data_IF_601569536309
#
_entry.id   IF_601569536309
#
_cell.length_a   1.000
_cell.length_b   1.000
_cell.length_c   1.000
_cell.angle_alpha   90.00
_cell.angle_beta   90.00
_cell.angle_gamma   90.00
#
_symmetry.space_group_name_H-M   'P 1'
#
loop_
_entity.id
_entity.type
_entity.pdbx_description
1 polymer ?
#
# COMPACT_ATOMS: atom_id res chain seq x y z
N UNK A 1 65.15 19.00 48.80
CA UNK A 1 64.91 18.19 47.21
C UNK A 1 63.09 18.24 46.68
N UNK A 2 62.71 18.61 45.70
CA UNK A 2 61.40 18.84 45.56
C UNK A 2 61.99 18.48 44.04
N UNK A 3 60.34 17.57 43.58
CA UNK A 3 59.48 17.61 42.71
C UNK A 3 59.17 16.74 41.88
N UNK A 4 57.37 16.72 42.29
CA UNK A 4 56.48 16.06 41.36
C UNK A 4 56.02 16.36 40.37
N UNK A 5 56.28 15.50 39.07
CA UNK A 5 55.70 15.58 37.68
C UNK A 5 54.46 15.33 37.98
N UNK A 6 53.62 15.90 37.41
CA UNK A 6 52.42 16.11 36.93
C UNK A 6 52.17 15.94 35.49
N UNK A 7 51.90 14.71 35.09
CA UNK A 7 51.35 14.42 33.74
C UNK A 7 50.62 14.98 33.19
N UNK A 8 50.20 15.76 32.35
CA UNK A 8 48.99 16.62 31.83
C UNK A 8 48.26 15.55 30.87
N UNK A 9 46.71 15.61 30.79
CA UNK A 9 45.45 15.29 29.95
C UNK A 9 45.97 15.75 28.53
N UNK A 10 45.98 14.52 27.77
CA UNK A 10 45.42 14.73 26.20
C UNK A 10 44.43 15.10 25.95
N UNK A 11 44.21 15.96 25.35
CA UNK A 11 42.77 17.15 24.45
C UNK A 11 42.25 16.43 23.29
N UNK A 12 41.41 15.22 23.45
CA UNK A 12 40.67 14.60 22.61
C UNK A 12 39.68 15.83 22.11
N UNK A 13 39.88 15.91 20.79
CA UNK A 13 39.34 16.89 19.88
C UNK A 13 37.88 16.72 19.93
N UNK A 14 37.37 18.08 19.94
CA UNK A 14 36.05 18.30 19.76
C UNK A 14 35.20 18.19 18.67
N UNK A 15 34.34 17.15 18.92
CA UNK A 15 33.75 16.79 17.69
C UNK A 15 32.43 18.17 17.60
N UNK A 16 32.02 18.38 16.44
CA UNK A 16 31.04 19.56 15.98
C UNK A 16 29.98 19.59 16.80
N UNK A 17 29.50 20.87 17.12
CA UNK A 17 27.29 20.36 17.72
C UNK A 17 26.81 20.31 16.48
N UNK A 18 26.48 18.90 16.24
CA UNK A 18 25.83 18.20 15.38
C UNK A 18 23.86 19.02 16.05
N UNK A 19 23.93 20.12 14.73
CA UNK A 19 22.24 20.80 14.68
C UNK A 19 21.30 19.89 15.27
N UNK A 20 21.09 20.73 16.34
CA UNK A 20 19.93 20.07 17.12
C UNK A 20 18.77 20.09 16.17
N UNK A 21 18.70 19.26 15.41
CA UNK A 21 17.26 18.94 14.94
C UNK A 21 15.70 19.64 15.39
N UNK A 22 15.43 20.15 14.83
CA UNK A 22 14.44 21.21 16.06
C UNK A 22 13.01 19.79 15.74
N UNK A 23 13.05 20.01 17.43
CA UNK A 23 11.97 18.78 17.71
C UNK A 23 10.51 18.96 17.18
N UNK A 24 9.80 18.57 16.48
CA UNK A 24 8.38 18.68 16.18
C UNK A 24 7.43 18.52 17.23
N UNK A 25 6.78 19.20 17.83
CA UNK A 25 5.78 18.77 19.08
C UNK A 25 5.29 17.62 18.68
N UNK A 26 5.40 17.12 19.11
CA UNK A 26 4.45 15.34 19.42
C UNK A 26 3.19 16.11 19.38
N UNK A 27 2.10 15.89 18.50
CA UNK A 27 0.37 16.07 18.92
C UNK A 27 -0.44 14.75 18.76
N UNK A 28 -1.44 15.05 19.38
CA UNK A 28 -2.12 13.66 19.91
C UNK A 28 -2.49 12.68 17.94
N UNK A 29 -2.96 13.41 17.12
CA UNK A 29 -2.62 12.27 15.85
C UNK A 29 -1.31 11.66 15.04
N UNK A 30 -0.32 12.65 16.07
CA UNK A 30 0.90 11.81 16.06
C UNK A 30 1.32 10.49 16.48
N UNK A 31 0.80 11.07 18.16
CA UNK A 31 0.34 9.51 19.15
C UNK A 31 -0.25 8.85 18.48
N UNK A 32 -1.16 8.62 18.07
CA UNK A 32 -2.45 7.85 17.23
C UNK A 32 -1.57 7.10 16.03
N UNK A 33 -1.12 7.72 15.24
CA UNK A 33 -0.30 7.08 14.04
C UNK A 33 0.74 5.97 14.83
N UNK A 34 1.55 6.95 15.83
CA UNK A 34 2.77 5.44 16.35
C UNK A 34 1.94 4.14 17.06
N UNK A 35 0.57 4.21 17.47
CA UNK A 35 0.32 3.29 18.22
C UNK A 35 -0.71 2.49 17.39
N UNK A 36 -0.77 3.18 16.05
CA UNK A 36 -1.00 2.18 14.96
C UNK A 36 -0.59 1.42 14.01
N UNK A 37 0.95 2.35 13.89
CA UNK A 37 2.09 1.52 13.50
C UNK A 37 2.51 0.25 14.32
N UNK A 38 2.27 0.97 15.90
CA UNK A 38 3.04 0.06 16.66
C UNK A 38 2.00 -1.50 16.53
N UNK A 39 0.85 -1.25 16.70
CA UNK A 39 -0.25 -2.37 16.57
C UNK A 39 0.03 -3.33 15.19
N UNK A 40 0.62 -2.52 14.11
CA UNK A 40 0.80 -3.40 12.58
C UNK A 40 1.97 -4.00 13.15
N UNK A 41 2.96 -3.79 14.00
CA UNK A 41 3.73 -4.60 14.34
C UNK A 41 5.14 -4.08 13.91
N UNK A 42 5.27 -2.54 13.51
CA UNK A 42 6.46 -1.87 12.61
C UNK A 42 7.16 -1.64 14.70
N UNK A 43 8.63 -2.00 14.31
CA UNK A 43 9.70 -1.81 15.68
C UNK A 43 9.27 0.09 15.83
N UNK A 44 9.93 0.43 16.98
CA UNK A 44 10.25 1.67 17.51
C UNK A 44 11.28 2.51 16.70
N UNK A 45 12.25 1.81 15.98
CA UNK A 45 12.95 2.52 14.80
C UNK A 45 12.24 2.87 13.54
N UNK A 46 11.49 2.10 12.84
CA UNK A 46 10.90 1.76 11.55
C UNK A 46 10.02 3.46 11.99
N UNK A 47 9.29 3.06 12.77
CA UNK A 47 7.97 4.31 13.26
C UNK A 47 8.77 5.29 13.70
N UNK A 48 10.03 5.91 14.02
CA UNK A 48 10.53 6.84 14.27
C UNK A 48 10.79 7.68 12.69
N UNK A 49 11.75 6.79 11.94
CA UNK A 49 12.14 6.81 10.62
C UNK A 49 11.03 7.97 9.97
N UNK A 50 9.04 7.07 9.89
CA UNK A 50 9.30 7.50 9.34
C UNK A 50 7.71 8.87 9.95
N UNK A 51 7.98 8.74 11.06
CA UNK A 51 7.61 10.20 11.25
C UNK A 51 8.40 11.18 11.91
N UNK A 52 9.63 10.75 11.42
CA UNK A 52 10.36 11.38 11.91
C UNK A 52 10.78 12.39 13.28
N UNK A 53 10.44 11.17 14.16
CA UNK A 53 10.92 11.22 15.99
C UNK A 53 12.08 10.09 16.11
N UNK A 54 12.42 10.88 17.47
CA UNK A 54 13.17 9.67 18.29
C UNK A 54 12.78 8.59 18.26
N UNK A 55 13.32 7.38 18.25
CA UNK A 55 12.83 5.92 18.83
C UNK A 55 12.40 5.77 20.51
N UNK A 56 13.07 7.30 21.20
CA UNK A 56 12.96 7.15 21.91
C UNK A 56 10.95 7.66 22.91
N UNK A 57 10.84 8.53 22.08
CA UNK A 57 9.61 9.39 21.48
C UNK A 57 8.80 8.19 21.14
N UNK A 58 8.72 7.57 20.51
CA UNK A 58 7.94 6.15 19.96
C UNK A 58 7.54 5.60 21.16
N UNK A 59 8.47 4.97 22.19
CA UNK A 59 8.41 4.09 23.01
C UNK A 59 7.53 5.12 24.05
N UNK A 60 8.09 5.94 24.37
CA UNK A 60 7.10 6.45 25.49
C UNK A 60 5.62 7.23 25.02
N UNK A 61 5.20 6.98 23.94
CA UNK A 61 3.70 7.04 23.40
C UNK A 61 3.24 5.55 22.94
N UNK A 62 4.01 4.63 22.92
CA UNK A 62 3.52 2.87 22.74
C UNK A 62 3.93 2.32 23.89
N UNK A 63 3.94 2.80 25.20
CA UNK A 63 4.73 2.04 26.15
C UNK A 63 3.42 0.85 26.59
N UNK A 64 3.25 0.00 26.57
CA UNK A 64 2.13 -0.79 26.82
C UNK A 64 1.65 -1.23 25.87
N UNK A 65 1.71 -0.52 24.67
CA UNK A 65 1.25 -1.45 23.21
C UNK A 65 2.19 -2.18 22.61
N UNK A 66 1.21 -3.69 22.84
CA UNK A 66 2.05 -4.88 22.51
C UNK A 66 2.08 -4.73 20.64
N UNK A 67 3.10 -5.08 19.87
CA UNK A 67 3.00 -5.23 19.00
C UNK A 67 1.79 -6.42 18.30
N UNK A 68 0.42 -5.98 17.53
CA UNK A 68 -0.22 -7.36 17.13
C UNK A 68 0.97 -7.93 16.30
N UNK A 69 1.18 -9.51 16.85
CA UNK A 69 1.81 -10.01 15.70
C UNK A 69 0.73 -10.74 15.10
N UNK A 70 0.46 -9.86 13.57
CA UNK A 70 -0.06 -10.27 12.64
C UNK A 70 0.18 -11.28 12.41
N UNK A 71 -0.21 -12.27 12.17
CA UNK A 71 0.44 -13.91 12.02
C UNK A 71 0.22 -13.67 10.24
N UNK A 72 1.29 -14.30 9.44
CA UNK A 72 1.17 -13.74 8.02
C UNK A 72 -0.30 -14.37 7.87
N UNK A 73 -1.16 -15.07 8.32
CA UNK A 73 -1.93 -15.88 8.22
C UNK A 73 -3.17 -14.78 8.53
N UNK A 74 -3.42 -14.13 9.08
CA UNK A 74 -4.11 -12.93 9.15
C UNK A 74 -4.66 -12.18 8.00
N UNK A 75 -4.27 -12.51 6.68
CA UNK A 75 -4.61 -11.76 5.50
C UNK A 75 -5.81 -12.39 5.33
N UNK A 76 -6.72 -11.16 5.84
CA UNK A 76 -8.17 -11.61 5.35
C UNK A 76 -8.38 -11.99 3.98
N UNK A 77 -8.33 -13.73 4.02
CA UNK A 77 -9.23 -13.95 2.89
C UNK A 77 -10.38 -13.50 2.15
N UNK A 78 -9.95 -12.62 0.85
CA UNK A 78 -10.88 -12.00 0.22
C UNK A 78 -11.78 -12.87 -0.93
N UNK A 79 -13.50 -12.72 -0.82
CA UNK A 79 -13.65 -13.24 -2.21
C UNK A 79 -13.50 -12.66 -3.33
N UNK A 80 -12.84 -13.53 -4.03
CA UNK A 80 -12.17 -12.93 -5.60
C UNK A 80 -13.14 -12.32 -6.08
N UNK A 81 -14.42 -12.58 -6.53
CA UNK A 81 -15.16 -11.91 -7.09
C UNK A 81 -16.19 -10.63 -6.58
N UNK A 82 -15.94 -10.63 -5.42
CA UNK A 82 -16.46 -9.71 -4.68
C UNK A 82 -15.25 -8.27 -4.29
N UNK A 83 -14.30 -8.75 -4.75
CA UNK A 83 -12.63 -7.98 -4.39
C UNK A 83 -12.54 -7.46 -6.07
N UNK A 84 -12.85 -8.59 -7.19
CA UNK A 84 -13.08 -7.78 -8.74
C UNK A 84 -14.16 -7.27 -8.39
N UNK A 85 -15.35 -7.41 -8.44
CA UNK A 85 -16.58 -6.29 -8.63
C UNK A 85 -16.29 -5.32 -8.19
N UNK A 86 -15.91 -5.25 -6.85
CA UNK A 86 -15.43 -3.29 -6.42
C UNK A 86 -14.43 -2.91 -6.91
N UNK A 87 -13.22 -3.23 -7.72
CA UNK A 87 -12.25 -2.94 -8.28
C UNK A 87 -12.86 -2.47 -9.74
N UNK A 88 -13.49 -3.43 -10.60
CA UNK A 88 -13.95 -2.97 -11.73
C UNK A 88 -15.35 -1.50 -11.38
N UNK A 89 -15.93 -1.54 -10.30
CA UNK A 89 -16.60 -0.28 -10.01
C UNK A 89 -16.12 0.73 -9.84
N UNK A 90 -14.22 0.71 -9.05
CA UNK A 90 -13.49 1.83 -8.80
C UNK A 90 -13.21 1.97 -10.24
N UNK A 91 -12.92 1.29 -11.06
CA UNK A 91 -12.29 1.84 -12.66
C UNK A 91 -13.83 2.47 -13.16
N UNK A 92 -14.71 2.37 -12.74
CA UNK A 92 -16.12 2.65 -13.52
C UNK A 92 -15.92 4.12 -13.13
N UNK A 93 -15.92 4.32 -11.90
CA UNK A 93 -15.77 5.59 -11.32
C UNK A 93 -14.96 6.87 -11.92
N UNK A 94 -13.86 6.15 -12.08
CA UNK A 94 -12.92 6.87 -12.61
C UNK A 94 -12.67 6.74 -13.91
N UNK A 95 -12.78 6.12 -14.87
CA UNK A 95 -13.13 6.31 -16.55
C UNK A 95 -14.34 6.60 -17.08
N UNK A 96 -15.31 6.95 -16.23
CA UNK A 96 -16.56 7.13 -16.73
C UNK A 96 -17.24 5.78 -17.96
N UNK A 97 -17.17 4.54 -17.21
CA UNK A 97 -17.57 3.56 -17.98
C UNK A 97 -19.27 3.30 -18.05
N UNK A 98 -19.25 3.26 -18.90
CA UNK A 98 -21.06 2.80 -19.48
C UNK A 98 -21.42 1.64 -18.95
N UNK A 99 -22.72 0.73 -18.24
CA UNK A 99 -23.31 0.36 -18.00
C UNK A 99 -22.68 -1.38 -18.63
N UNK A 100 -22.81 -1.23 -20.09
CA UNK A 100 -22.06 -2.00 -21.12
C UNK A 100 -21.26 -2.35 -20.77
N UNK A 101 -19.76 -0.89 -20.72
CA UNK A 101 -19.17 -1.51 -20.72
C UNK A 101 -18.20 -2.23 -19.48
N UNK A 102 -19.05 -1.70 -18.30
CA UNK A 102 -18.93 -2.72 -16.75
C UNK A 102 -19.09 -3.72 -16.78
N UNK A 103 -20.73 -4.50 -17.44
CA UNK A 103 -20.72 -5.97 -18.02
C UNK A 103 -19.51 -6.37 -18.84
N UNK A 104 -18.97 -5.41 -19.77
CA UNK A 104 -17.96 -6.40 -20.57
C UNK A 104 -16.81 -7.01 -19.43
N UNK A 105 -16.56 -5.87 -18.74
CA UNK A 105 -15.60 -6.31 -17.83
C UNK A 105 -15.64 -7.24 -16.42
N UNK A 106 -17.32 -7.54 -16.47
CA UNK A 106 -17.44 -7.98 -15.02
C UNK A 106 -17.52 -9.75 -15.62
N UNK A 107 -18.19 -9.87 -17.38
CA UNK A 107 -18.24 -11.01 -18.19
C UNK A 107 -16.93 -11.43 -17.71
N UNK A 108 -15.54 -10.86 -18.21
CA UNK A 108 -14.35 -10.94 -18.35
C UNK A 108 -13.81 -11.85 -16.86
N UNK A 109 -13.87 -11.00 -16.31
CA UNK A 109 -13.85 -11.44 -14.32
C UNK A 109 -14.45 -12.66 -13.96
N UNK A 110 -15.46 -13.03 -14.37
CA UNK A 110 -15.97 -14.44 -13.91
C UNK A 110 -15.75 -15.49 -15.13
N UNK A 111 -15.42 -15.08 -16.16
CA UNK A 111 -14.56 -15.95 -16.96
C UNK A 111 -13.65 -16.64 -16.72
N UNK A 112 -12.55 -15.68 -16.30
CA UNK A 112 -11.19 -15.85 -16.64
C UNK A 112 -10.99 -16.54 -14.82
N UNK A 113 -12.11 -16.01 -13.59
CA UNK A 113 -12.17 -17.17 -12.07
C UNK A 113 -12.62 -18.10 -12.81
N UNK A 114 -13.78 -18.01 -13.29
CA UNK A 114 -14.25 -19.86 -13.92
C UNK A 114 -13.09 -20.67 -14.16
N UNK A 115 -12.33 -20.27 -14.57
CA UNK A 115 -10.77 -20.67 -15.67
C UNK A 115 -9.92 -21.33 -14.62
N UNK A 116 -9.74 -20.57 -13.58
CA UNK A 116 -8.52 -21.17 -12.41
C UNK A 116 -8.62 -22.29 -11.41
N UNK A 117 -7.97 -22.84 -11.42
CA UNK A 117 -7.59 -24.14 -10.27
C UNK A 117 -7.95 -23.15 -9.04
N UNK A 118 -8.56 -25.07 -7.72
CA UNK A 118 -8.12 -23.70 -6.83
C UNK A 118 -7.43 -23.39 -6.00
N UNK A 119 -6.05 -24.08 -6.41
CA UNK A 119 -4.79 -23.11 -5.55
C UNK A 119 -4.91 -21.76 -6.19
N UNK A 120 -4.94 -21.96 -7.16
CA UNK A 120 -4.81 -20.66 -7.81
C UNK A 120 -5.27 -19.67 -7.30
N UNK A 121 -6.47 -19.72 -7.30
CA UNK A 121 -7.88 -19.11 -6.75
C UNK A 121 -7.49 -18.87 -4.77
N UNK A 122 -6.96 -19.86 -4.07
CA UNK A 122 -6.95 -19.54 -3.02
C UNK A 122 -5.44 -18.67 -2.78
N UNK A 123 -4.40 -18.45 -3.30
CA UNK A 123 -3.29 -17.79 -3.61
C UNK A 123 -3.50 -16.49 -4.08
N UNK A 124 -4.69 -16.17 -4.66
CA UNK A 124 -5.07 -14.87 -5.18
C UNK A 124 -6.07 -14.03 -4.07
N UNK A 125 -6.67 -15.11 -3.54
CA UNK A 125 -7.20 -14.64 -2.02
C UNK A 125 -6.55 -14.01 -0.71
N UNK A 126 -5.49 -14.67 -0.61
CA UNK A 126 -4.30 -14.52 0.29
C UNK A 126 -3.49 -13.02 -0.39
N UNK A 127 -2.77 -13.16 -1.56
CA UNK A 127 -1.84 -12.42 -1.70
C UNK A 127 -2.23 -10.65 -2.45
N UNK A 128 -2.31 -10.28 -1.32
CA UNK A 128 -2.98 -8.42 -2.31
C UNK A 128 -1.92 -8.23 -3.73
N UNK A 129 -0.65 -8.34 -3.70
CA UNK A 129 0.19 -8.00 -4.72
C UNK A 129 -0.14 -8.80 -6.23
N UNK A 130 -0.27 -10.41 -5.85
CA UNK A 130 -0.58 -11.25 -6.96
C UNK A 130 -2.46 -10.44 -7.58
N UNK A 131 -3.14 -10.53 -7.07
CA UNK A 131 -4.38 -10.12 -6.72
C UNK A 131 -4.35 -8.56 -8.10
N UNK A 132 -3.75 -7.77 -7.52
CA UNK A 132 -3.24 -6.41 -8.24
C UNK A 132 -2.83 -6.57 -9.65
N UNK A 133 -2.08 -8.08 -10.02
CA UNK A 133 -0.88 -8.25 -11.38
C UNK A 133 -2.28 -9.04 -11.53
N UNK A 134 -3.14 -10.11 -11.12
CA UNK A 134 -4.26 -10.98 -11.92
C UNK A 134 -5.10 -9.50 -12.62
N UNK A 135 -5.27 -8.61 -11.56
CA UNK A 135 -6.63 -7.28 -12.54
C UNK A 135 -5.77 -6.58 -13.66
N UNK A 136 -4.47 -6.82 -13.62
CA UNK A 136 -3.73 -5.46 -14.33
C UNK A 136 -3.44 -6.55 -15.53
N UNK A 137 -3.33 -7.18 -15.88
CA UNK A 137 -3.05 -8.49 -16.90
C UNK A 137 -4.08 -9.41 -17.37
N UNK A 138 -4.70 -9.94 -16.71
CA UNK A 138 -5.95 -10.88 -16.96
C UNK A 138 -7.15 -10.71 -17.32
N UNK A 139 -7.58 -9.39 -16.99
CA UNK A 139 -8.89 -8.82 -16.71
C UNK A 139 -8.97 -7.38 -17.73
N UNK A 140 -7.97 -6.77 -17.02
CA UNK A 140 -8.36 -4.71 -17.48
C UNK A 140 -7.75 -5.22 -18.94
N UNK A 141 -6.82 -5.23 -19.74
CA UNK A 141 -5.97 -5.29 -21.24
C UNK A 141 -7.09 -5.64 -22.01
N UNK A 142 -7.48 -6.90 -21.93
CA UNK A 142 -8.73 -7.41 -22.66
C UNK A 142 -9.87 -6.81 -22.97
N UNK A 143 -10.22 -6.36 -21.26
CA UNK A 143 -11.68 -5.77 -21.28
C UNK A 143 -11.54 -4.33 -21.76
N UNK A 144 -10.47 -3.40 -21.44
CA UNK A 144 -10.17 -2.12 -22.20
C UNK A 144 -9.87 -1.96 -23.71
N UNK A 145 -9.35 -3.30 -24.50
CA UNK A 145 -9.17 -3.31 -26.10
C UNK A 145 -10.85 -3.56 -26.86
N UNK A 146 -11.75 -4.15 -25.88
CA UNK A 146 -13.46 -4.45 -26.37
C UNK A 146 -13.93 -3.03 -25.99
N UNK A 147 -13.59 -2.28 -25.08
CA UNK A 147 -14.33 -1.33 -24.81
C UNK A 147 -13.59 0.03 -25.98
N UNK A 148 -12.58 -0.22 -26.31
CA UNK A 148 -12.37 0.75 -26.89
C UNK A 148 -13.19 0.37 -28.51
N UNK A 149 -12.92 -0.52 -28.90
CA UNK A 149 -13.85 -1.25 -29.84
C UNK A 149 -14.99 -1.00 -29.97
N UNK A 150 -15.92 -0.96 -28.92
CA UNK A 150 -17.15 -0.63 -28.46
C UNK A 150 -17.04 1.02 -29.10
N UNK A 151 -16.05 1.55 -28.60
CA UNK A 151 -16.81 3.37 -28.65
C UNK A 151 -16.33 3.72 -29.65
N UNK A 152 -15.07 3.11 -30.33
CA UNK A 152 -14.79 3.38 -32.15
C UNK A 152 -16.10 3.11 -33.19
N UNK A 153 -16.52 1.61 -33.17
CA UNK A 153 -17.99 1.70 -33.74
C UNK A 153 -19.19 2.41 -33.48
N UNK A 154 -19.52 3.17 -32.01
CA UNK A 154 -20.09 3.62 -32.35
C UNK A 154 -20.05 5.55 -32.88
N UNK A 155 -19.03 5.63 -33.00
CA UNK A 155 -18.67 7.05 -33.72
C UNK A 155 -18.35 6.82 -34.70
N UNK A 156 -18.39 5.82 -35.70
CA UNK A 156 -18.46 5.73 -37.31
C UNK A 156 -19.54 6.51 -37.34
N UNK A 157 -19.58 6.97 -38.16
CA UNK A 157 -21.29 7.92 -39.08
C UNK A 157 -21.75 6.52 -39.81
N UNK A 158 -22.76 6.95 -40.06
CA UNK A 158 -23.85 5.61 -40.43
C UNK A 158 -23.65 6.51 -42.17
N UNK A 159 -22.80 6.17 -42.56
CA UNK A 159 -22.77 6.57 -43.87
C UNK A 159 -22.77 5.62 -45.05
N UNK A 160 -23.76 5.76 -45.46
CA UNK A 160 -24.30 4.78 -47.10
C UNK A 160 -24.79 3.99 -46.67
N UNK A 161 -26.08 3.31 -47.20
CA UNK A 161 -26.53 2.88 -48.25
C UNK A 161 -27.37 3.29 -48.87
N UNK A 162 -27.44 3.37 -50.13
CA UNK A 162 -28.03 3.83 -51.37
C UNK A 162 -29.01 3.23 -51.48
N UNK A 163 -29.80 3.18 -52.13
CA UNK A 163 -30.54 2.74 -53.23
C UNK A 163 -32.38 3.34 -52.89
#
# INVERSE_FOLDING_TARGET
MPKKVTMKSAKTRAVAPQARKHVRRVNQKMIDQMIALRRQGFTHADIGQRLDVSPRTVRRHTEGVSPQLVHAEDQTRVDLMQWGAVQIRAIQQRWHLRVAELDLCMKRLRTVVSQLDDMTIEQLERDPQLRVQFLMHEIWPPAHEKIDDLRLSRDVPTTFHRG
#
